data_IF_890693801191
#
_entry.id   IF_890693801191
#
_cell.length_a   1.000
_cell.length_b   1.000
_cell.length_c   1.000
_cell.angle_alpha   90.00
_cell.angle_beta   90.00
_cell.angle_gamma   90.00
#
_symmetry.space_group_name_H-M   'P 1'
#
loop_
_entity.id
_entity.type
_entity.pdbx_description
1 polymer ?
#
# COMPACT_ATOMS: atom_id res chain seq x y z
N UNK A 1 -26.14 -22.99 35.72
CA UNK A 1 -24.81 -21.80 35.66
C UNK A 1 -24.03 -22.14 34.15
N UNK A 2 -24.53 -21.11 33.09
CA UNK A 2 -24.41 -21.74 31.71
C UNK A 2 -23.54 -20.45 31.30
N UNK A 3 -22.27 -20.15 31.06
CA UNK A 3 -21.37 -18.94 30.86
C UNK A 3 -21.48 -19.17 29.29
N UNK A 4 -21.76 -17.30 28.81
CA UNK A 4 -22.60 -17.24 27.49
C UNK A 4 -20.99 -17.05 26.62
N UNK A 5 -21.13 -17.40 25.62
CA UNK A 5 -20.19 -17.60 24.20
C UNK A 5 -19.37 -16.59 24.37
N UNK A 6 -17.75 -16.92 25.00
CA UNK A 6 -17.03 -15.71 23.96
C UNK A 6 -16.79 -16.13 22.98
N UNK A 7 -17.71 -14.77 22.23
CA UNK A 7 -17.72 -14.23 20.94
C UNK A 7 -16.43 -15.00 19.36
N UNK A 8 -17.92 -14.91 19.00
CA UNK A 8 -17.84 -15.50 17.27
C UNK A 8 -17.00 -14.29 16.36
N UNK A 9 -16.78 -13.78 17.13
CA UNK A 9 -15.68 -12.27 16.56
C UNK A 9 -14.24 -12.57 16.56
N UNK A 10 -13.65 -13.00 17.89
CA UNK A 10 -12.32 -13.73 17.81
C UNK A 10 -11.88 -14.48 16.26
N UNK A 11 -12.70 -15.74 16.51
CA UNK A 11 -12.51 -16.38 15.61
C UNK A 11 -12.54 -15.45 13.96
N UNK A 12 -13.45 -14.49 13.76
CA UNK A 12 -13.87 -13.77 12.55
C UNK A 12 -12.65 -12.65 12.39
N UNK A 13 -11.72 -12.10 13.15
CA UNK A 13 -10.34 -11.70 13.28
C UNK A 13 -9.91 -12.32 12.97
N UNK A 14 -9.52 -13.44 13.34
CA UNK A 14 -7.98 -14.53 12.89
C UNK A 14 -8.23 -15.06 11.52
N UNK A 15 -9.62 -14.74 10.82
CA UNK A 15 -9.72 -15.40 9.66
C UNK A 15 -9.71 -14.68 8.08
N UNK A 16 -10.21 -13.34 8.38
CA UNK A 16 -10.38 -12.10 7.72
C UNK A 16 -9.42 -10.90 7.73
N UNK A 17 -8.57 -10.97 8.80
CA UNK A 17 -7.76 -9.54 9.24
C UNK A 17 -6.59 -10.14 10.32
N UNK A 18 -5.05 -10.73 9.56
CA UNK A 18 -4.31 -11.51 10.36
C UNK A 18 -4.10 -10.09 10.66
N UNK A 19 -3.53 -9.69 11.78
CA UNK A 19 -3.24 -8.33 12.75
C UNK A 19 -2.29 -7.73 11.81
N UNK A 20 -2.44 -6.82 11.35
CA UNK A 20 -1.38 -5.98 10.50
C UNK A 20 -0.69 -5.09 11.37
N UNK A 21 0.49 -6.01 11.44
CA UNK A 21 1.43 -5.23 12.30
C UNK A 21 2.55 -4.76 11.24
N UNK A 22 2.82 -3.33 11.37
CA UNK A 22 3.58 -3.16 10.37
C UNK A 22 5.01 -3.87 11.06
N UNK A 23 5.37 -4.87 9.85
CA UNK A 23 6.72 -5.24 10.44
C UNK A 23 8.03 -4.51 11.05
N UNK A 24 7.74 -2.97 11.14
CA UNK A 24 8.67 -1.76 11.47
C UNK A 24 9.54 -1.91 10.65
N UNK A 25 9.12 -2.18 9.07
CA UNK A 25 10.43 -1.75 8.06
C UNK A 25 9.40 -1.23 7.02
N UNK A 26 10.84 -0.25 6.59
CA UNK A 26 9.67 0.86 5.22
C UNK A 26 10.65 0.55 4.28
N UNK A 27 9.81 0.68 3.06
CA UNK A 27 9.78 0.68 1.91
C UNK A 27 9.89 1.94 0.59
N UNK A 28 11.10 2.32 0.33
CA UNK A 28 10.88 3.49 -1.05
C UNK A 28 10.09 2.70 -2.03
N UNK A 29 9.00 3.15 -2.00
CA UNK A 29 8.10 2.35 -3.27
C UNK A 29 8.23 3.63 -4.38
N UNK A 30 8.62 3.19 -5.68
CA UNK A 30 8.42 3.80 -6.89
C UNK A 30 7.67 3.44 -7.88
N UNK A 31 7.10 3.80 -8.71
CA UNK A 31 6.05 3.11 -9.62
C UNK A 31 5.50 4.15 -10.78
N UNK A 32 5.00 3.93 -11.90
CA UNK A 32 4.37 4.36 -12.68
C UNK A 32 3.12 4.36 -13.05
N UNK A 33 2.17 5.26 -12.58
CA UNK A 33 1.10 5.60 -12.99
C UNK A 33 0.41 6.10 -13.26
N UNK A 34 -0.90 5.59 -14.26
CA UNK A 34 -1.79 6.79 -14.62
C UNK A 34 -2.61 7.77 -14.34
N UNK A 35 -2.93 8.54 -15.42
CA UNK A 35 -3.32 10.55 -14.94
C UNK A 35 -3.98 10.00 -14.16
N UNK A 36 -4.69 9.02 -14.08
CA UNK A 36 -6.09 9.11 -12.99
C UNK A 36 -6.13 9.11 -11.86
N UNK A 37 -5.32 7.54 -11.79
CA UNK A 37 -4.36 7.51 -10.63
C UNK A 37 -3.14 8.21 -10.14
N UNK A 38 -2.85 8.85 -10.99
CA UNK A 38 -2.00 10.03 -10.30
C UNK A 38 -2.61 10.93 -9.46
N UNK A 39 -4.14 11.43 -9.89
CA UNK A 39 -5.04 12.58 -9.62
C UNK A 39 -5.74 11.77 -8.50
N UNK A 40 -5.90 10.42 -7.84
CA UNK A 40 -6.46 10.16 -7.02
C UNK A 40 -5.50 10.14 -5.81
N UNK A 41 -4.27 9.77 -6.39
CA UNK A 41 -3.03 10.00 -5.26
C UNK A 41 -2.53 11.47 -4.67
N UNK A 42 -2.83 11.77 -5.75
CA UNK A 42 -2.59 13.42 -5.45
C UNK A 42 -3.97 13.71 -4.03
N UNK A 43 -4.81 13.32 -4.10
CA UNK A 43 -6.28 13.86 -2.71
C UNK A 43 -5.80 12.53 -2.03
N UNK A 44 -5.44 11.83 -1.77
CA UNK A 44 -5.30 10.53 -1.24
C UNK A 44 -3.90 9.49 -0.91
N UNK A 45 -3.12 10.29 -0.75
CA UNK A 45 -1.09 10.26 -0.45
C UNK A 45 -1.19 8.60 0.64
N UNK A 46 -0.52 8.06 -0.17
CA UNK A 46 0.23 7.08 0.40
C UNK A 46 1.06 6.97 1.15
N UNK A 47 1.94 8.49 1.59
CA UNK A 47 2.53 8.75 2.32
C UNK A 47 2.96 9.89 2.42
N UNK A 48 3.17 10.66 3.54
CA UNK A 48 3.62 12.16 3.34
C UNK A 48 4.39 12.73 2.51
N UNK A 49 5.96 11.66 2.84
CA UNK A 49 6.61 12.03 1.64
C UNK A 49 6.62 11.73 0.05
N UNK A 50 5.21 11.58 -0.27
CA UNK A 50 5.28 11.22 -1.53
C UNK A 50 4.90 12.70 -2.25
N UNK A 51 5.78 12.07 -3.50
CA UNK A 51 5.63 13.19 -4.47
C UNK A 51 5.67 12.38 -6.13
N UNK A 52 4.88 13.02 -6.81
CA UNK A 52 4.37 12.60 -7.83
C UNK A 52 4.52 13.82 -9.42
N UNK A 53 5.49 13.12 -10.35
CA UNK A 53 6.27 14.05 -11.39
C UNK A 53 5.28 13.30 -13.17
N UNK A 54 5.91 14.06 -13.46
CA UNK A 54 5.21 13.57 -15.43
C UNK A 54 6.46 12.64 -15.98
N UNK A 55 6.03 11.23 -16.01
CA UNK A 55 6.75 10.22 -16.35
C UNK A 55 7.91 10.15 -18.27
N UNK A 56 8.34 9.56 -18.96
CA UNK A 56 8.60 9.78 -20.07
C UNK A 56 7.67 9.83 -21.11
N UNK A 57 6.93 8.68 -20.04
CA UNK A 57 5.48 8.46 -21.65
C UNK A 57 3.97 9.30 -21.38
N UNK A 58 3.91 9.86 -22.61
CA UNK A 58 2.27 10.78 -22.05
C UNK A 58 1.30 10.29 -21.37
N UNK A 59 0.78 10.53 -20.37
CA UNK A 59 -0.46 10.48 -19.27
C UNK A 59 -0.16 9.10 -18.81
N UNK A 60 1.51 8.94 -18.48
CA UNK A 60 1.89 8.64 -17.25
C UNK A 60 2.98 9.02 -16.02
N UNK A 61 2.68 9.05 -15.11
CA UNK A 61 3.57 9.77 -13.82
C UNK A 61 4.38 9.09 -13.02
N UNK A 62 5.12 9.35 -12.42
CA UNK A 62 6.08 8.72 -11.52
C UNK A 62 5.59 9.06 -10.14
N UNK A 63 5.31 7.89 -8.92
CA UNK A 63 5.16 8.38 -7.81
C UNK A 63 6.48 7.60 -7.25
N UNK A 64 6.92 8.52 -6.13
CA UNK A 64 7.59 8.02 -5.05
C UNK A 64 7.00 8.31 -3.61
N UNK A 65 7.24 7.51 -2.85
CA UNK A 65 6.45 7.15 -1.46
C UNK A 65 7.35 6.06 -0.12
N UNK A 66 7.29 6.67 0.90
CA UNK A 66 8.32 5.76 1.77
C UNK A 66 7.11 5.05 2.43
N UNK A 67 6.77 3.71 2.31
CA UNK A 67 5.69 3.30 2.90
C UNK A 67 5.93 2.07 3.78
N UNK A 68 5.05 1.69 4.53
CA UNK A 68 5.19 0.57 5.44
C UNK A 68 5.23 -0.75 4.87
N UNK A 69 5.90 -1.69 5.25
CA UNK A 69 5.75 -3.04 4.64
C UNK A 69 4.90 -3.66 4.99
N UNK A 70 3.57 -3.88 4.27
CA UNK A 70 2.38 -4.81 4.68
C UNK A 70 1.96 -5.58 3.84
N UNK A 71 1.37 -6.79 3.99
CA UNK A 71 0.74 -7.41 2.98
C UNK A 71 -0.27 -6.74 1.95
N UNK A 72 -1.04 -5.48 2.71
CA UNK A 72 -2.06 -4.80 1.61
C UNK A 72 -0.86 -4.02 0.94
N UNK A 73 -0.45 -3.81 0.57
CA UNK A 73 0.66 -2.79 -0.11
C UNK A 73 0.60 -3.55 -1.27
N UNK A 74 1.60 -5.27 -1.28
CA UNK A 74 1.25 -5.91 -2.47
C UNK A 74 -0.18 -6.19 -2.74
N UNK A 75 -1.17 -6.46 -2.46
CA UNK A 75 -2.99 -6.92 -2.50
C UNK A 75 -3.23 -5.45 -3.52
N UNK A 76 -3.01 -4.32 -2.69
CA UNK A 76 -3.27 -3.46 -3.59
C UNK A 76 -2.74 -2.62 -4.66
N UNK A 77 -1.12 -2.87 -5.25
CA UNK A 77 -0.63 -2.84 -5.97
C UNK A 77 -1.03 -3.91 -7.19
N UNK A 78 -1.15 -5.33 -6.87
CA UNK A 78 -1.97 -6.19 -7.52
C UNK A 78 -3.29 -5.90 -8.28
N UNK A 79 -3.99 -5.27 -7.29
CA UNK A 79 -5.49 -4.75 -7.32
C UNK A 79 -5.11 -3.59 -9.09
N UNK A 80 -3.96 -2.78 -9.08
CA UNK A 80 -4.09 -2.07 -9.81
C UNK A 80 -4.02 -2.01 -11.14
N UNK A 81 -3.72 -3.79 -11.32
CA UNK A 81 -3.56 -4.11 -13.05
C UNK A 81 -3.14 -3.42 -13.99
N UNK A 82 -3.38 -2.89 -14.83
CA UNK A 82 -2.93 -2.45 -16.29
C UNK A 82 -2.35 -0.58 -15.98
N UNK A 83 -2.96 -0.16 -14.39
CA UNK A 83 -3.01 1.21 -14.36
C UNK A 83 -1.50 1.54 -13.78
N UNK A 84 -0.93 0.46 -13.32
CA UNK A 84 0.52 1.04 -12.74
C UNK A 84 1.53 -0.31 -13.53
N UNK A 85 3.28 0.55 -13.49
CA UNK A 85 4.03 -0.17 -14.20
C UNK A 85 4.79 0.04 -13.20
N UNK A 86 6.33 -0.41 -13.77
CA UNK A 86 8.25 -0.19 -13.69
C UNK A 86 8.24 -0.08 -11.80
N UNK A 87 6.93 -0.99 -11.11
CA UNK A 87 7.17 -1.18 -9.78
C UNK A 87 8.63 -1.26 -9.49
N UNK A 88 8.86 -0.50 -8.36
CA UNK A 88 10.06 -1.09 -7.48
C UNK A 88 9.50 -0.95 -6.01
N UNK A 89 10.51 -1.32 -5.08
CA UNK A 89 10.48 -1.41 -4.01
C UNK A 89 11.73 -1.87 -3.21
N UNK A 90 12.59 -1.31 -2.53
CA UNK A 90 14.08 -1.17 -1.85
C UNK A 90 13.59 -0.64 -0.49
N UNK A 91 14.25 -1.62 0.15
CA UNK A 91 14.17 -1.59 1.93
C UNK A 91 14.79 -0.36 2.07
N UNK A 92 14.37 0.57 3.29
CA UNK A 92 14.95 1.29 3.54
C UNK A 92 15.51 0.98 4.85
N UNK A 93 16.67 1.01 4.98
CA UNK A 93 17.65 0.65 6.70
C UNK A 93 17.16 2.35 7.27
N UNK A 94 16.39 1.98 8.63
CA UNK A 94 16.98 2.68 9.61
C UNK A 94 18.52 2.87 10.19
N UNK A 95 18.62 4.41 10.06
CA UNK A 95 19.85 4.50 10.20
C UNK A 95 19.42 5.20 12.39
#
# INVERSE_FOLDING_TARGET
RAARRASDLARYVAQEHPMQFPTGRRIALTMEVVGWLARHLEERKLAADQTIEPAAQKNWFRVRATVDERDQLDWWLRGLGRNVRKIQKRYVRRR
#
